data_IF_672191472780
#
_entry.id   IF_672191472780
#
_cell.length_a   1.000
_cell.length_b   1.000
_cell.length_c   1.000
_cell.angle_alpha   90.00
_cell.angle_beta   90.00
_cell.angle_gamma   90.00
#
_symmetry.space_group_name_H-M   'P 1'
#
loop_
_entity.id
_entity.type
_entity.pdbx_description
1 polymer ?
#
# COMPACT_ATOMS: atom_id res chain seq x y z
N UNK A 1 -3.22 -2.67 13.61
CA UNK A 1 -3.66 -0.97 13.44
C UNK A 1 -3.02 -0.26 12.47
N UNK A 2 -3.03 0.69 11.86
CA UNK A 2 -2.07 1.89 10.65
C UNK A 2 -1.31 2.82 11.64
N UNK A 3 -0.04 2.47 11.34
CA UNK A 3 0.60 3.89 12.01
C UNK A 3 1.31 4.44 11.09
N UNK A 4 2.13 5.62 11.46
CA UNK A 4 3.47 6.34 10.46
C UNK A 4 4.50 5.37 10.69
N UNK A 5 4.95 4.95 9.37
CA UNK A 5 6.23 4.29 9.18
C UNK A 5 7.18 5.28 9.65
N UNK A 6 7.94 4.47 10.79
CA UNK A 6 9.68 5.37 10.75
C UNK A 6 9.17 6.74 11.84
N UNK A 7 7.94 6.92 12.19
CA UNK A 7 7.59 8.20 13.04
C UNK A 7 7.48 9.23 12.13
N UNK A 8 7.17 9.13 11.00
CA UNK A 8 7.05 9.87 9.46
C UNK A 8 8.16 10.62 9.12
N UNK A 9 9.53 9.68 9.83
CA UNK A 9 10.69 10.27 9.28
C UNK A 9 10.62 10.23 7.33
N UNK A 10 10.22 9.16 6.95
CA UNK A 10 9.64 9.16 5.43
C UNK A 10 9.29 9.99 4.68
N UNK A 11 8.18 10.71 5.33
CA UNK A 11 7.61 11.85 4.51
C UNK A 11 8.14 12.66 4.09
N UNK A 12 8.12 13.21 2.66
CA UNK A 12 8.98 14.46 1.73
C UNK A 12 10.25 13.80 1.54
N UNK A 13 10.63 12.54 1.72
CA UNK A 13 11.77 12.06 1.14
C UNK A 13 11.17 11.24 -0.19
N UNK A 14 12.12 10.80 -1.08
CA UNK A 14 12.23 9.66 -2.30
C UNK A 14 11.84 8.58 -1.71
N UNK A 15 10.78 7.84 -2.56
CA UNK A 15 10.04 6.40 -2.37
C UNK A 15 10.81 5.61 -3.99
N UNK A 16 10.63 4.53 -3.80
CA UNK A 16 10.55 3.68 -4.23
C UNK A 16 10.37 3.80 -6.16
N UNK A 17 9.17 4.82 -6.00
CA UNK A 17 8.86 5.17 -7.62
C UNK A 17 9.59 6.57 -8.21
N UNK A 18 10.58 6.57 -7.47
CA UNK A 18 10.87 7.90 -7.60
C UNK A 18 10.00 9.64 -7.34
N UNK A 19 9.24 9.17 -6.79
CA UNK A 19 8.17 10.40 -6.07
C UNK A 19 8.70 10.50 -4.64
N UNK A 20 8.04 12.19 -4.65
CA UNK A 20 7.94 12.40 -3.15
C UNK A 20 7.02 11.63 -1.85
N UNK A 21 7.37 10.98 -0.92
CA UNK A 21 6.89 10.10 0.12
C UNK A 21 6.00 11.26 0.66
N UNK A 22 3.91 11.14 0.18
CA UNK A 22 3.22 12.33 0.70
C UNK A 22 2.29 11.17 2.00
N UNK A 23 2.40 9.58 2.10
CA UNK A 23 1.78 8.92 2.68
C UNK A 23 2.76 7.64 3.29
N UNK A 24 2.76 7.43 4.19
CA UNK A 24 4.00 5.98 4.47
C UNK A 24 3.40 5.26 5.67
N UNK A 25 2.84 4.19 5.78
CA UNK A 25 1.91 3.56 6.76
C UNK A 25 2.08 2.07 6.89
N UNK A 26 2.22 1.75 7.99
CA UNK A 26 2.38 0.48 8.42
C UNK A 26 1.41 -0.05 9.19
N UNK A 27 0.94 -1.26 8.66
CA UNK A 27 0.29 -1.76 10.18
C UNK A 27 1.22 -2.92 10.85
N UNK A 28 0.77 -2.67 12.00
CA UNK A 28 0.95 -3.51 13.20
C UNK A 28 1.11 -5.41 13.15
N UNK A 29 0.54 -5.85 11.65
CA UNK A 29 0.84 -7.38 11.29
C UNK A 29 1.47 -7.69 10.39
N UNK A 30 2.54 -6.67 9.64
CA UNK A 30 3.26 -6.61 9.03
C UNK A 30 3.02 -6.25 7.18
N UNK A 31 2.23 -5.12 7.04
CA UNK A 31 1.77 -4.49 5.86
C UNK A 31 2.55 -3.53 5.88
N UNK A 32 2.86 -2.87 4.75
CA UNK A 32 2.94 -1.52 4.34
C UNK A 32 2.37 -0.85 3.12
N UNK A 33 2.32 0.39 3.14
CA UNK A 33 1.72 1.03 2.21
C UNK A 33 2.69 2.94 1.85
N UNK A 34 2.39 2.95 0.89
CA UNK A 34 3.84 3.80 0.53
C UNK A 34 3.11 4.58 -0.57
N UNK A 35 2.13 6.09 -0.31
CA UNK A 35 1.61 6.64 -1.69
C UNK A 35 2.57 7.73 -2.16
N UNK A 36 3.26 8.39 -3.22
CA UNK A 36 4.44 8.82 -3.44
C UNK A 36 3.70 9.76 -4.87
N UNK A 37 4.56 10.85 -4.62
CA UNK A 37 3.95 12.31 -5.70
C UNK A 37 4.89 12.42 -6.75
N UNK A 38 4.31 12.11 -8.42
CA UNK A 38 4.96 12.80 -9.30
C UNK A 38 6.63 11.82 -9.19
N UNK A 39 6.19 10.33 -9.07
CA UNK A 39 7.24 9.51 -9.88
C UNK A 39 7.34 9.37 -11.15
N UNK A 40 8.32 8.41 -11.78
CA UNK A 40 8.25 8.56 -12.93
C UNK A 40 7.50 8.05 -14.03
N UNK A 41 6.63 6.84 -13.47
CA UNK A 41 5.35 6.28 -14.30
C UNK A 41 4.20 7.25 -14.26
N UNK A 42 3.91 7.60 -12.97
CA UNK A 42 2.48 8.30 -13.28
C UNK A 42 2.71 9.30 -12.37
N UNK A 43 1.81 10.13 -12.02
CA UNK A 43 1.66 11.44 -11.31
C UNK A 43 1.50 10.94 -9.60
N UNK A 44 1.07 9.74 -9.19
CA UNK A 44 0.74 9.32 -7.90
C UNK A 44 1.16 7.37 -7.96
N UNK A 45 1.72 7.25 -7.15
CA UNK A 45 1.73 5.70 -7.47
C UNK A 45 1.28 5.21 -5.55
N UNK A 46 1.08 3.99 -5.27
CA UNK A 46 0.65 3.31 -4.21
C UNK A 46 1.66 1.93 -4.05
N UNK A 47 2.79 1.83 -3.91
CA UNK A 47 4.00 1.00 -3.64
C UNK A 47 3.25 0.11 -1.86
N UNK A 48 2.30 -1.16 -2.11
CA UNK A 48 1.64 -1.88 -1.25
C UNK A 48 2.25 -3.23 -1.38
N UNK A 49 2.55 -3.83 -0.07
CA UNK A 49 3.20 -5.05 0.52
C UNK A 49 2.97 -5.37 1.92
N UNK A 50 2.61 -6.90 1.63
CA UNK A 50 2.88 -7.64 3.04
C UNK A 50 4.11 -8.53 3.24
N UNK A 51 5.31 -8.07 4.28
CA UNK A 51 6.15 -8.34 4.41
C UNK A 51 6.57 -9.75 4.04
N UNK A 52 7.06 -10.62 3.62
CA UNK A 52 6.95 -12.25 3.21
C UNK A 52 6.32 -12.88 2.20
N UNK A 53 5.57 -11.55 1.82
CA UNK A 53 3.90 -12.19 0.69
C UNK A 53 4.11 -11.52 -0.68
N UNK A 54 3.95 -10.66 -0.34
CA UNK A 54 4.04 -9.89 -1.98
C UNK A 54 4.17 -7.70 -1.72
N UNK A 55 4.61 -7.67 -2.97
CA UNK A 55 4.66 -6.41 -3.23
C UNK A 55 4.29 -5.57 -4.29
N UNK A 56 3.46 -5.01 -4.26
CA UNK A 56 2.64 -4.63 -5.75
C UNK A 56 2.81 -2.95 -5.96
N UNK A 57 2.92 -2.30 -7.38
CA UNK A 57 2.59 -0.63 -7.52
C UNK A 57 1.36 -0.70 -8.28
N UNK A 58 0.47 0.50 -7.36
CA UNK A 58 -0.50 0.71 -8.16
C UNK A 58 -0.61 2.06 -8.91
N UNK A 59 -0.62 2.85 -10.10
CA UNK A 59 -0.32 3.74 -10.55
C UNK A 59 -1.56 4.67 -11.03
N UNK A 60 -1.89 5.90 -10.38
CA UNK A 60 -3.15 6.75 -10.30
C UNK A 60 -2.65 8.00 -11.17
N UNK A 61 -3.64 8.73 -11.34
CA UNK A 61 -3.82 9.84 -11.81
C UNK A 61 -3.97 11.15 -11.12
N UNK A 62 -4.63 11.10 -10.08
CA UNK A 62 -5.07 12.07 -8.94
C UNK A 62 -4.62 12.03 -7.70
N UNK A 63 -4.70 13.15 -6.88
CA UNK A 63 -4.13 12.76 -5.93
C UNK A 63 -5.66 12.52 -4.93
N UNK A 64 -7.41 12.75 -5.32
CA UNK A 64 -8.22 12.57 -4.98
C UNK A 64 -8.43 11.07 -4.92
N UNK A 65 -8.41 10.04 -5.84
CA UNK A 65 -8.03 8.84 -6.37
C UNK A 65 -7.19 8.32 -5.72
N UNK A 66 -5.97 8.51 -5.41
CA UNK A 66 -4.78 8.32 -4.19
C UNK A 66 -5.09 7.58 -2.81
N UNK A 67 -6.06 9.00 -2.78
CA UNK A 67 -6.57 9.56 -0.92
C UNK A 67 -7.09 8.13 -0.51
N UNK A 68 -8.11 8.03 -1.86
CA UNK A 68 -9.92 7.44 -1.70
C UNK A 68 -8.57 5.58 -2.27
N UNK A 69 -7.76 5.40 -3.03
CA UNK A 69 -7.35 4.10 -3.11
C UNK A 69 -6.70 3.29 -1.83
N UNK A 70 -5.67 4.56 -0.64
CA UNK A 70 -4.86 4.02 -0.26
C UNK A 70 -5.34 3.81 0.98
N UNK A 71 -6.54 4.31 1.19
CA UNK A 71 -7.99 4.38 2.43
C UNK A 71 -8.51 2.82 2.08
N UNK A 72 -8.92 2.35 0.69
CA UNK A 72 -9.61 1.03 0.46
C UNK A 72 -8.76 0.24 0.84
N UNK A 73 -7.24 -0.14 0.41
CA UNK A 73 -6.17 -0.91 0.34
C UNK A 73 -5.94 -0.92 2.15
N UNK A 74 -5.83 -0.13 2.77
CA UNK A 74 -5.75 -0.28 4.02
C UNK A 74 -7.00 -1.08 4.95
N UNK A 75 -8.24 -0.60 4.23
CA UNK A 75 -9.48 -1.01 4.82
C UNK A 75 -9.25 -2.91 4.62
N UNK A 76 -9.35 -3.50 3.35
CA UNK A 76 -9.14 -4.62 2.59
C UNK A 76 -7.88 -5.26 3.62
N UNK A 77 -6.67 -4.60 3.39
CA UNK A 77 -5.55 -5.25 4.25
C UNK A 77 -6.24 -5.58 5.63
N UNK A 78 -6.67 -4.67 6.28
CA UNK A 78 -7.06 -5.11 8.07
C UNK A 78 -8.17 -6.05 8.00
N UNK A 79 -9.19 -5.72 6.99
CA UNK A 79 -10.00 -7.25 6.72
C UNK A 79 -9.47 -8.34 6.86
N UNK A 80 -8.43 -8.94 5.62
CA UNK A 80 -7.83 -10.07 5.61
C UNK A 80 -7.05 -10.31 6.37
N UNK A 81 -6.37 -9.63 7.27
CA UNK A 81 -5.49 -9.53 8.45
C UNK A 81 -6.35 -10.16 10.30
N UNK A 82 -7.94 -9.46 9.70
CA UNK A 82 -8.98 -10.10 10.98
C UNK A 82 -9.74 -11.72 10.47
N UNK A 83 -8.84 -12.17 9.39
CA UNK A 83 -9.93 -13.41 8.75
C UNK A 83 -8.63 -14.59 9.16
N UNK A 84 -9.24 -15.74 9.61
CA UNK A 84 -8.90 -17.11 9.43
C UNK A 84 -8.63 -17.50 8.41
N UNK A 85 -7.61 -17.52 7.64
CA UNK A 85 -7.62 -18.34 6.30
C UNK A 85 -6.92 -19.20 6.21
N UNK A 86 -6.69 -20.19 5.30
CA UNK A 86 -5.66 -21.55 4.94
C UNK A 86 -4.66 -20.28 4.00
N UNK A 87 -3.48 -21.42 3.62
CA UNK A 87 -2.52 -20.90 2.60
C UNK A 87 -3.35 -20.72 1.66
N UNK A 88 -4.10 -21.83 0.59
CA UNK A 88 -4.96 -21.48 -0.57
C UNK A 88 -5.59 -20.66 -0.56
N UNK A 89 -6.57 -20.10 0.50
CA UNK A 89 -7.64 -18.75 0.59
C UNK A 89 -6.18 -17.37 0.51
N UNK A 90 -5.28 -17.27 1.15
CA UNK A 90 -4.49 -16.27 0.98
C UNK A 90 -3.49 -16.08 -0.20
N UNK A 91 -3.70 -16.88 -1.70
CA UNK A 91 -2.58 -16.51 -2.34
C UNK A 91 -3.73 -16.29 -2.95
N UNK A 92 -5.11 -16.49 -3.54
CA UNK A 92 -6.21 -16.29 -3.89
C UNK A 92 -6.64 -14.77 -3.65
N UNK A 93 -6.60 -14.38 -2.21
CA UNK A 93 -6.76 -13.30 -2.03
C UNK A 93 -5.51 -12.51 -2.48
N UNK A 94 -4.29 -12.44 -2.62
CA UNK A 94 -3.09 -11.78 -2.92
C UNK A 94 -3.47 -11.60 -4.74
N UNK A 95 -4.08 -12.72 -4.90
CA UNK A 95 -4.21 -12.33 -6.65
C UNK A 95 -5.26 -11.44 -6.79
N UNK A 96 -6.54 -11.72 -6.50
CA UNK A 96 -7.34 -10.77 -6.47
C UNK A 96 -7.31 -9.31 -6.38
N UNK A 97 -6.25 -8.79 -4.70
CA UNK A 97 -6.11 -7.88 -3.85
C UNK A 97 -5.48 -6.60 -5.64
N UNK A 98 -4.03 -7.82 -5.87
CA UNK A 98 -3.30 -7.20 -6.65
C UNK A 98 -4.13 -7.33 -8.22
N UNK A 99 -4.96 -7.64 -8.63
CA UNK A 99 -6.01 -7.44 -9.72
C UNK A 99 -6.95 -6.25 -9.60
N UNK A 100 -7.09 -5.85 -8.87
CA UNK A 100 -8.13 -5.09 -8.41
C UNK A 100 -7.36 -3.44 -8.40
N UNK A 101 -6.10 -3.42 -7.40
CA UNK A 101 -5.27 -2.09 -7.22
C UNK A 101 -4.29 -2.26 -8.02
#
# INVERSE_FOLDING_TARGET
MWDQTDNGETIGTTGSENGEIIVDAEHSKGARLTLEKGGDIAPYSITSGVYGSFFHTTYLSTLEESVNEIEAMKAEISEFFNTETSSDEEHDWILEFVSRH
#
